data_IF_389658549301
#
_entry.id   IF_389658549301
#
_cell.length_a   1.000
_cell.length_b   1.000
_cell.length_c   1.000
_cell.angle_alpha   90.00
_cell.angle_beta   90.00
_cell.angle_gamma   90.00
#
_symmetry.space_group_name_H-M   'P 1'
#
loop_
_entity.id
_entity.type
_entity.pdbx_description
1 polymer ?
#
# COMPACT_ATOMS: atom_id res chain seq x y z
N UNK A 1 -7.56 -11.01 -4.61
CA UNK A 1 -6.82 -10.21 -4.65
C UNK A 1 -5.67 -10.78 -3.73
N UNK A 2 -4.02 -10.65 -3.98
CA UNK A 2 -2.83 -11.22 -3.40
C UNK A 2 -2.35 -9.52 -3.18
N UNK A 3 -1.90 -9.07 -2.02
CA UNK A 3 -1.69 -8.07 -1.44
C UNK A 3 0.17 -8.62 -0.46
N UNK A 4 0.97 -7.66 -0.46
CA UNK A 4 1.94 -7.89 0.10
C UNK A 4 2.90 -6.93 0.41
N UNK A 5 3.43 -6.15 2.05
CA UNK A 5 3.99 -5.30 1.80
C UNK A 5 5.16 -5.23 1.71
N UNK A 6 6.13 -4.03 0.97
CA UNK A 6 7.39 -4.31 0.72
C UNK A 6 8.32 -4.11 1.20
N UNK A 7 9.75 -4.64 0.94
CA UNK A 7 9.88 -5.07 -0.18
C UNK A 7 9.77 -6.80 0.06
N UNK A 8 9.60 -7.32 -1.01
CA UNK A 8 9.35 -8.67 -1.67
C UNK A 8 10.16 -9.67 -2.01
N UNK A 9 10.74 -10.75 -1.34
CA UNK A 9 11.44 -11.33 -2.64
C UNK A 9 10.87 -12.54 -3.54
N UNK A 10 11.04 -12.01 -4.70
CA UNK A 10 9.82 -13.14 -5.69
C UNK A 10 10.89 -14.61 -5.69
N UNK A 11 9.98 -15.59 -5.84
CA UNK A 11 11.09 -16.63 -5.98
C UNK A 11 11.75 -17.46 -4.69
N UNK A 12 11.32 -16.84 -3.73
CA UNK A 12 11.34 -17.19 -2.34
C UNK A 12 10.23 -17.42 -1.76
N UNK A 13 9.61 -15.70 -1.28
CA UNK A 13 8.27 -15.87 -0.38
C UNK A 13 7.36 -15.88 -1.36
N UNK A 14 7.18 -15.52 -2.72
CA UNK A 14 6.00 -15.60 -3.63
C UNK A 14 6.46 -15.91 -4.97
N UNK A 15 5.91 -16.56 -5.72
CA UNK A 15 6.05 -17.49 -7.30
C UNK A 15 5.91 -15.55 -7.88
N UNK A 16 6.67 -15.18 -8.42
CA UNK A 16 6.95 -14.50 -9.77
C UNK A 16 4.86 -14.35 -10.52
N UNK A 17 4.72 -15.53 -10.67
CA UNK A 17 3.53 -15.47 -11.27
C UNK A 17 2.53 -15.28 -10.60
N UNK A 18 2.25 -15.34 -9.37
CA UNK A 18 1.50 -14.77 -8.32
C UNK A 18 1.44 -13.54 -8.02
N UNK A 19 2.61 -13.19 -7.85
CA UNK A 19 3.34 -11.59 -7.35
C UNK A 19 2.70 -11.03 -8.39
N UNK A 20 3.05 -11.14 -9.77
CA UNK A 20 3.02 -10.32 -10.91
C UNK A 20 1.88 -10.67 -11.68
N UNK A 21 0.67 -11.47 -11.35
CA UNK A 21 -0.35 -12.23 -11.93
C UNK A 21 -1.46 -11.39 -12.01
N UNK A 22 -2.83 -11.51 -12.28
CA UNK A 22 -4.03 -10.48 -12.62
C UNK A 22 -4.76 -10.57 -11.15
N UNK A 23 -4.87 -11.05 -10.37
CA UNK A 23 -5.10 -11.01 -8.93
C UNK A 23 -4.17 -10.27 -8.25
N UNK A 24 -2.84 -9.56 -8.25
CA UNK A 24 -1.91 -8.89 -7.67
C UNK A 24 -2.54 -7.55 -7.70
N UNK A 25 -2.38 -6.93 -6.57
CA UNK A 25 -2.33 -5.32 -5.98
C UNK A 25 -1.34 -4.83 -5.57
N UNK A 26 -0.58 -5.73 -5.18
CA UNK A 26 0.91 -5.42 -4.32
C UNK A 26 1.41 -3.86 -4.70
N UNK A 27 1.83 -3.49 -5.92
CA UNK A 27 1.69 -2.22 -6.20
C UNK A 27 0.65 -0.79 -6.07
N UNK A 28 -0.46 -1.29 -6.50
CA UNK A 28 -1.76 -0.51 -5.79
C UNK A 28 -1.86 -0.38 -4.30
N UNK A 29 -1.82 -1.24 -3.56
CA UNK A 29 -1.49 -1.18 -1.96
C UNK A 29 -0.47 -0.55 -1.66
N UNK A 30 0.83 -0.67 -2.21
CA UNK A 30 1.70 0.18 -1.54
C UNK A 30 1.59 2.06 -1.80
N UNK A 31 1.13 2.02 -3.24
CA UNK A 31 0.88 3.39 -3.57
C UNK A 31 -0.34 3.97 -2.95
N UNK A 32 -1.63 3.52 -2.47
CA UNK A 32 -2.77 3.65 -1.76
C UNK A 32 -2.34 4.00 -0.01
N UNK A 33 -1.08 3.32 -0.01
CA UNK A 33 -0.38 3.79 1.59
C UNK A 33 0.30 5.22 1.76
N UNK A 34 0.35 6.24 0.73
CA UNK A 34 0.08 7.58 0.40
C UNK A 34 -0.49 8.10 0.82
N UNK A 35 -2.13 7.62 0.27
CA UNK A 35 -3.30 8.69 0.19
C UNK A 35 -3.99 8.59 2.00
N UNK A 36 -3.66 6.76 2.19
CA UNK A 36 -3.75 7.15 3.72
C UNK A 36 -3.37 7.33 4.92
N UNK A 37 -2.00 7.44 4.63
CA UNK A 37 -1.07 8.53 5.80
C UNK A 37 -1.26 9.57 5.27
N UNK A 38 -1.33 10.55 4.19
CA UNK A 38 -2.11 11.76 4.08
C UNK A 38 -3.26 12.19 4.53
N UNK A 39 -4.71 11.42 5.15
CA UNK A 39 -5.56 11.32 5.51
C UNK A 39 -5.06 11.17 6.83
N UNK A 40 -4.73 10.50 7.39
CA UNK A 40 -4.02 10.25 8.62
C UNK A 40 -3.46 11.79 9.30
N UNK A 41 -2.35 12.06 8.72
CA UNK A 41 -1.67 13.34 9.19
C UNK A 41 -3.09 14.45 8.75
N UNK A 42 -3.67 14.56 8.30
CA UNK A 42 -4.65 15.61 7.50
C UNK A 42 -5.65 15.79 9.01
N UNK A 43 -5.92 14.64 9.28
CA UNK A 43 -7.05 14.35 10.64
C UNK A 43 -6.36 14.78 12.22
N UNK A 44 -5.13 14.29 12.07
CA UNK A 44 -4.54 14.23 13.36
C UNK A 44 -3.59 16.12 13.39
N UNK A 45 -3.15 16.67 12.21
CA UNK A 45 -2.31 17.96 12.55
C UNK A 45 -2.74 19.14 11.52
N UNK A 46 -3.68 18.19 10.11
CA UNK A 46 -4.41 19.36 9.49
C UNK A 46 -5.45 20.15 10.36
N UNK A 47 -6.63 19.59 11.06
CA UNK A 47 -7.70 19.77 11.50
C UNK A 47 -7.43 21.30 12.51
N UNK A 48 -6.16 22.01 12.80
CA UNK A 48 -6.37 22.87 13.45
C UNK A 48 -6.61 24.55 13.23
N UNK A 49 -7.45 24.61 11.93
CA UNK A 49 -7.79 25.82 11.33
C UNK A 49 -9.23 25.93 11.32
N UNK A 50 -9.90 25.23 11.88
CA UNK A 50 -11.37 25.25 11.95
C UNK A 50 -11.59 25.20 13.46
N UNK A 51 -11.60 26.57 13.74
CA UNK A 51 -12.16 26.85 15.21
C UNK A 51 -12.21 28.43 15.23
#
# INVERSE_FOLDING_TARGET
LIMAPGPINRGVEITPEVADGPHSVILQQVSNGIAVRMAALWLLLGNESSA
#
